data_IF_283432793607
#
_entry.id   IF_283432793607
#
_cell.length_a   1.000
_cell.length_b   1.000
_cell.length_c   1.000
_cell.angle_alpha   90.00
_cell.angle_beta   90.00
_cell.angle_gamma   90.00
#
_symmetry.space_group_name_H-M   'P 1'
#
loop_
_entity.id
_entity.type
_entity.pdbx_description
1 polymer ?
#
# COMPACT_ATOMS: atom_id res chain seq x y z
N UNK A 1 9.06 -4.12 21.69
CA UNK A 1 8.95 -5.06 20.98
C UNK A 1 10.42 -5.69 20.67
N UNK A 2 10.08 -6.70 20.34
CA UNK A 2 11.10 -8.05 20.23
C UNK A 2 11.90 -8.38 19.04
N UNK A 3 12.91 -8.77 18.77
CA UNK A 3 13.81 -8.49 17.19
C UNK A 3 12.87 -9.81 16.67
N UNK A 4 12.13 -10.80 17.22
CA UNK A 4 11.69 -11.57 16.24
C UNK A 4 10.63 -11.25 15.70
N UNK A 5 9.41 -10.50 16.61
CA UNK A 5 8.13 -9.85 15.68
C UNK A 5 8.58 -8.42 15.08
N UNK A 6 9.84 -7.79 15.22
CA UNK A 6 9.65 -7.04 14.04
C UNK A 6 10.68 -7.93 12.93
N UNK A 7 11.36 -8.99 13.34
CA UNK A 7 11.76 -9.79 11.75
C UNK A 7 10.15 -10.08 11.32
N UNK A 8 9.70 -11.38 12.00
CA UNK A 8 8.25 -11.33 10.98
C UNK A 8 7.12 -10.18 10.56
N UNK A 9 7.52 -9.18 10.72
CA UNK A 9 6.43 -8.16 10.28
C UNK A 9 7.05 -7.89 9.12
N UNK A 10 9.21 -7.57 8.97
CA UNK A 10 9.87 -7.09 8.02
C UNK A 10 9.34 -8.18 6.78
N UNK A 11 9.79 -9.55 7.31
CA UNK A 11 9.29 -10.88 6.74
C UNK A 11 8.10 -11.15 6.02
N UNK A 12 7.21 -10.51 6.61
CA UNK A 12 5.84 -10.68 5.79
C UNK A 12 5.40 -9.69 5.05
N UNK A 13 5.95 -8.05 5.58
CA UNK A 13 5.00 -7.09 4.61
C UNK A 13 5.72 -6.51 3.53
N UNK A 14 7.25 -6.35 3.78
CA UNK A 14 8.45 -5.90 2.49
C UNK A 14 9.02 -7.11 2.08
N UNK A 15 9.65 -8.16 2.54
CA UNK A 15 10.26 -9.46 2.07
C UNK A 15 9.49 -10.08 1.07
N UNK A 16 8.34 -10.16 1.86
CA UNK A 16 7.79 -10.95 0.77
C UNK A 16 7.29 -9.93 -0.65
N UNK A 17 7.08 -8.92 -0.69
CA UNK A 17 6.68 -8.00 -1.95
C UNK A 17 7.86 -7.87 -2.68
N UNK A 18 9.46 -8.04 -1.99
CA UNK A 18 10.39 -8.08 -2.87
C UNK A 18 10.56 -9.47 -3.67
N UNK A 19 10.39 -10.88 -2.83
CA UNK A 19 10.35 -11.56 -3.74
C UNK A 19 9.08 -12.30 -4.52
N UNK A 20 7.88 -11.43 -4.52
CA UNK A 20 6.78 -11.84 -5.27
C UNK A 20 6.90 -11.38 -6.96
N UNK A 21 7.70 -9.64 -6.30
CA UNK A 21 7.73 -8.49 -7.40
C UNK A 21 8.73 -9.42 -8.48
N UNK A 22 10.21 -9.88 -7.58
CA UNK A 22 10.77 -10.37 -8.69
C UNK A 22 10.98 -12.02 -9.52
N UNK A 23 9.61 -12.52 -8.66
CA UNK A 23 9.52 -13.45 -9.56
C UNK A 23 8.68 -12.96 -10.89
N UNK A 24 7.76 -12.62 -10.61
CA UNK A 24 6.94 -11.74 -11.94
C UNK A 24 7.72 -10.93 -12.39
N UNK A 25 8.54 -9.91 -12.23
CA UNK A 25 9.12 -9.23 -13.26
C UNK A 25 10.09 -9.85 -14.03
N UNK A 26 10.43 -11.15 -13.77
CA UNK A 26 11.85 -12.28 -14.34
C UNK A 26 10.60 -12.74 -15.79
N UNK A 27 9.47 -13.00 -15.34
CA UNK A 27 8.30 -13.59 -16.66
C UNK A 27 8.17 -12.29 -17.62
N UNK A 28 7.90 -11.02 -16.85
CA UNK A 28 6.94 -9.98 -17.59
C UNK A 28 8.07 -9.42 -18.31
N UNK A 29 9.80 -9.46 -18.45
CA UNK A 29 10.98 -8.59 -18.80
C UNK A 29 10.95 -9.66 -19.74
N UNK A 30 10.74 -11.20 -19.91
CA UNK A 30 10.54 -12.19 -21.25
C UNK A 30 9.71 -11.62 -22.67
N UNK A 31 8.16 -10.71 -21.66
CA UNK A 31 7.24 -10.25 -22.87
C UNK A 31 7.23 -9.12 -23.22
N UNK A 32 8.48 -8.30 -22.55
CA UNK A 32 8.66 -6.73 -22.61
C UNK A 32 6.74 -6.04 -21.83
N UNK A 33 6.32 -6.37 -21.19
CA UNK A 33 4.82 -5.91 -20.78
C UNK A 33 5.32 -6.19 -19.16
N UNK A 34 4.58 -5.47 -18.26
CA UNK A 34 3.71 -6.02 -17.36
C UNK A 34 3.16 -4.47 -15.86
N UNK A 35 2.57 -4.93 -15.25
CA UNK A 35 1.68 -3.92 -14.35
C UNK A 35 1.75 -4.60 -13.47
N UNK A 36 2.73 -3.90 -12.42
CA UNK A 36 2.85 -3.98 -10.93
C UNK A 36 2.06 -2.93 -10.23
N UNK A 37 1.21 -3.73 -8.84
CA UNK A 37 0.90 -3.10 -8.26
C UNK A 37 1.15 -3.56 -6.37
N UNK A 38 2.03 -2.89 -5.65
CA UNK A 38 2.25 -3.10 -4.71
C UNK A 38 1.61 -2.38 -3.73
N UNK A 39 0.57 -2.84 -2.65
CA UNK A 39 0.32 -2.29 -1.68
C UNK A 39 0.59 -2.04 0.30
N UNK A 40 0.82 -0.54 -0.28
CA UNK A 40 1.46 -0.05 1.21
C UNK A 40 0.47 -0.20 1.97
N UNK A 41 0.36 1.26 2.65
CA UNK A 41 -0.47 1.63 3.65
C UNK A 41 -0.42 3.27 3.85
N UNK A 42 -1.40 3.97 4.14
CA UNK A 42 -1.25 5.29 4.82
C UNK A 42 -0.08 5.33 5.83
N UNK A 43 0.25 4.66 6.55
CA UNK A 43 1.62 4.46 7.68
C UNK A 43 2.54 3.87 7.42
N UNK A 44 2.50 3.81 6.09
CA UNK A 44 4.24 3.93 5.40
C UNK A 44 4.28 5.60 4.84
N UNK A 45 3.60 6.32 4.62
CA UNK A 45 3.47 7.82 4.11
C UNK A 45 3.93 8.80 6.08
N UNK A 46 3.47 8.18 7.05
CA UNK A 46 2.87 8.75 8.08
C UNK A 46 3.17 8.37 9.45
N UNK A 47 3.67 8.42 10.56
CA UNK A 47 3.69 8.20 11.48
C UNK A 47 2.12 8.26 12.27
N UNK A 48 2.06 7.64 13.13
CA UNK A 48 0.65 7.11 14.09
C UNK A 48 1.03 7.66 15.69
N UNK A 49 0.04 8.03 16.38
CA UNK A 49 0.57 8.51 17.85
C UNK A 49 -0.24 7.49 18.67
N UNK A 50 -1.40 7.08 18.31
CA UNK A 50 -2.26 5.97 18.88
C UNK A 50 -2.10 4.16 19.12
N UNK A 51 -1.82 3.96 17.90
CA UNK A 51 -1.13 2.93 18.12
C UNK A 51 0.71 2.36 17.57
N UNK A 52 1.31 1.65 18.46
CA UNK A 52 2.83 1.71 18.85
C UNK A 52 2.94 0.09 17.31
N UNK A 53 2.67 1.04 16.17
CA UNK A 53 3.14 -0.46 14.59
C UNK A 53 4.47 0.14 14.47
N UNK A 54 5.11 0.38 15.14
CA UNK A 54 6.52 1.14 14.60
C UNK A 54 7.52 0.00 13.25
N UNK A 55 7.16 -1.33 13.53
CA UNK A 55 7.62 -2.17 12.47
C UNK A 55 6.77 -2.41 11.19
N UNK A 56 5.82 -1.97 11.12
CA UNK A 56 4.22 -1.83 10.46
C UNK A 56 4.57 -0.63 9.52
N UNK A 57 4.88 0.32 10.08
CA UNK A 57 5.10 1.60 9.44
C UNK A 57 6.15 1.55 8.43
N UNK A 58 7.74 0.67 9.22
CA UNK A 58 9.13 0.85 8.51
C UNK A 58 9.03 -0.32 7.40
N UNK A 59 7.73 -1.30 7.53
CA UNK A 59 8.31 -2.28 6.49
C UNK A 59 6.85 -1.91 5.02
N UNK A 60 5.92 -0.68 5.39
CA UNK A 60 5.55 -0.28 4.47
C UNK A 60 6.03 0.90 3.88
N UNK A 61 6.44 1.95 4.59
CA UNK A 61 7.48 2.83 4.34
C UNK A 61 8.50 2.47 3.35
N UNK A 62 9.00 1.04 3.64
CA UNK A 62 10.19 0.09 2.86
C UNK A 62 9.15 -0.60 1.46
N UNK A 63 8.57 -0.67 1.61
CA UNK A 63 6.79 -0.62 -0.24
C UNK A 63 7.02 0.41 -0.46
N UNK A 64 7.54 1.25 -0.41
CA UNK A 64 6.76 2.45 -0.79
C UNK A 64 8.02 3.02 -1.82
N UNK A 65 9.54 3.00 -1.16
CA UNK A 65 10.63 3.18 -1.64
C UNK A 65 10.74 2.28 -2.35
N UNK A 66 10.82 0.77 -1.82
CA UNK A 66 10.56 -0.26 -2.90
C UNK A 66 10.23 -0.11 -4.38
N UNK A 67 9.06 0.24 -4.39
CA UNK A 67 8.73 0.98 -5.53
C UNK A 67 8.67 1.53 -6.63
N UNK A 68 9.35 2.84 -6.11
CA UNK A 68 10.16 3.78 -6.54
C UNK A 68 11.19 3.05 -6.96
N UNK A 69 12.02 2.10 -6.56
CA UNK A 69 13.76 1.67 -6.77
C UNK A 69 13.16 0.99 -7.93
N UNK A 70 12.09 -0.18 -8.17
CA UNK A 70 11.39 -0.98 -8.68
C UNK A 70 11.16 -0.37 -10.01
N UNK A 71 10.36 0.48 -9.70
CA UNK A 71 9.60 1.32 -11.43
C UNK A 71 10.67 1.67 -11.97
N UNK A 72 11.79 2.39 -11.16
CA UNK A 72 13.00 2.71 -12.66
C UNK A 72 13.77 1.60 -12.93
N UNK A 73 13.92 0.69 -12.56
CA UNK A 73 14.97 -0.38 -12.72
C UNK A 73 13.62 -1.24 -13.71
N UNK A 74 12.87 -1.22 -13.49
CA UNK A 74 11.95 -2.22 -14.87
C UNK A 74 11.69 -1.48 -16.17
N UNK A 75 11.68 -0.11 -15.94
CA UNK A 75 10.83 0.77 -16.95
C UNK A 75 11.76 0.54 -18.34
N UNK A 76 12.52 0.03 -18.25
CA UNK A 76 13.52 -0.95 -19.81
C UNK A 76 13.02 -1.83 -20.21
N UNK A 77 12.23 -2.13 -19.68
CA UNK A 77 11.23 -3.54 -19.78
C UNK A 77 9.83 -3.28 -20.60
N UNK A 78 9.33 -2.10 -20.53
CA UNK A 78 7.51 -1.81 -20.42
C UNK A 78 7.32 -1.61 -19.23
N UNK A 79 8.15 -2.36 -18.08
CA UNK A 79 6.84 -2.83 -16.85
C UNK A 79 6.73 -1.49 -16.01
N UNK A 80 5.54 -1.29 -15.53
CA UNK A 80 5.23 0.00 -14.71
C UNK A 80 4.97 -0.91 -13.35
N UNK A 81 5.50 -0.06 -12.19
CA UNK A 81 5.52 -0.23 -10.59
C UNK A 81 4.69 1.06 -10.31
N UNK A 82 3.61 0.45 -9.45
CA UNK A 82 3.33 1.40 -8.79
C UNK A 82 2.62 0.49 -7.17
N UNK A 83 1.78 2.06 -6.47
CA UNK A 83 1.89 1.77 -5.44
C UNK A 83 0.51 2.13 -4.69
N UNK A 84 -0.62 1.44 -3.81
CA UNK A 84 -2.03 1.75 -3.41
C UNK A 84 -1.38 1.67 -2.13
N UNK A 85 -1.55 3.29 -0.93
CA UNK A 85 -1.85 3.14 0.22
C UNK A 85 -3.03 3.35 0.51
N UNK A 86 -3.49 2.45 0.89
CA UNK A 86 -5.40 2.28 2.01
C UNK A 86 -4.88 3.16 3.11
N UNK A 87 -6.27 3.93 3.26
CA UNK A 87 -6.51 4.10 4.64
C UNK A 87 -7.20 2.96 5.46
N UNK A 88 -7.56 3.59 6.72
CA UNK A 88 -8.76 2.40 7.14
C UNK A 88 -9.54 1.80 5.99
N UNK A 89 -10.16 0.49 5.66
CA UNK A 89 -10.76 -0.32 5.29
C UNK A 89 -11.34 -1.17 6.18
N UNK A 90 -12.92 -1.59 6.11
CA UNK A 90 -13.50 -2.45 6.62
C UNK A 90 -13.29 -3.97 5.88
N UNK A 91 -12.93 -4.93 6.71
CA UNK A 91 -12.42 -6.01 6.35
C UNK A 91 -12.79 -7.12 7.50
N UNK A 92 -12.43 -8.29 6.79
CA UNK A 92 -12.77 -9.38 7.84
C UNK A 92 -12.13 -9.10 8.92
N UNK A 93 -10.68 -8.62 9.04
CA UNK A 93 -9.62 -8.80 10.32
C UNK A 93 -9.53 -7.22 10.87
N UNK A 94 -10.88 -6.02 10.51
CA UNK A 94 -10.93 -5.01 11.23
C UNK A 94 -12.14 -4.46 11.48
N UNK A 95 -13.12 -5.18 10.73
CA UNK A 95 -14.45 -5.10 11.01
C UNK A 95 -14.93 -5.13 12.68
N UNK A 96 -14.36 -5.73 13.34
CA UNK A 96 -14.39 -5.98 14.92
C UNK A 96 -14.26 -4.37 15.45
N UNK A 97 -13.48 -4.03 14.86
CA UNK A 97 -12.54 -2.82 16.08
C UNK A 97 -13.24 -1.47 14.92
N UNK A 98 -13.43 -1.26 13.95
CA UNK A 98 -14.70 -0.95 12.53
C UNK A 98 -15.38 0.45 13.29
N UNK A 99 -16.45 -0.79 13.91
CA UNK A 99 -17.81 -0.96 13.78
C UNK A 99 -17.93 -0.18 15.45
N UNK A 100 -17.02 0.10 15.93
CA UNK A 100 -17.20 0.71 17.55
C UNK A 100 -17.73 2.25 17.21
N UNK A 101 -18.43 2.46 17.95
CA UNK A 101 -18.44 4.27 18.38
C UNK A 101 -17.43 4.89 19.02
N UNK A 102 -16.23 4.29 19.29
CA UNK A 102 -15.09 5.03 19.84
C UNK A 102 -14.18 5.17 18.30
N UNK A 103 -14.42 4.15 17.65
CA UNK A 103 -13.33 4.19 16.20
C UNK A 103 -14.30 5.16 15.58
N UNK A 104 -15.48 4.59 14.92
CA UNK A 104 -16.33 5.62 14.45
C UNK A 104 -16.22 7.65 14.56
N UNK A 105 -15.97 7.77 16.23
CA UNK A 105 -15.72 9.32 16.69
C UNK A 105 -14.21 10.11 16.20
N UNK A 106 -13.21 8.68 16.34
CA UNK A 106 -12.28 8.56 15.67
C UNK A 106 -11.99 9.66 14.19
N UNK A 107 -12.51 8.67 13.11
CA UNK A 107 -12.54 8.72 11.54
C UNK A 107 -13.04 9.77 11.88
N UNK A 108 -14.26 10.48 12.49
CA UNK A 108 -14.44 11.69 12.14
C UNK A 108 -14.11 13.04 12.35
N UNK A 109 -12.95 12.37 13.39
CA UNK A 109 -12.05 13.51 13.92
C UNK A 109 -10.51 13.89 12.69
N UNK A 110 -10.06 12.33 12.44
CA UNK A 110 -8.89 12.04 11.83
C UNK A 110 -8.70 11.92 10.55
N UNK A 111 -10.00 11.74 9.69
CA UNK A 111 -10.09 11.10 8.59
C UNK A 111 -10.91 12.82 8.03
N UNK A 112 -10.51 13.52 6.59
CA UNK A 112 -11.18 13.94 6.17
C UNK A 112 -12.94 14.07 5.89
N UNK A 113 -12.83 13.04 4.81
CA UNK A 113 -14.21 12.21 4.55
C UNK A 113 -14.86 11.38 5.97
N UNK A 114 -14.36 11.35 7.05
CA UNK A 114 -15.14 11.64 8.66
C UNK A 114 -15.80 10.08 8.84
N UNK A 115 -15.26 8.84 7.66
CA UNK A 115 -15.60 7.63 7.43
C UNK A 115 -14.43 6.73 7.04
N UNK A 116 -14.05 5.30 7.53
CA UNK A 116 -13.50 4.34 6.62
C UNK A 116 -13.95 4.30 4.98
N UNK A 117 -13.18 3.57 4.17
CA UNK A 117 -13.28 3.17 3.09
C UNK A 117 -14.68 2.08 2.96
N UNK A 118 -15.40 2.10 1.72
CA UNK A 118 -15.96 0.99 1.67
C UNK A 118 -15.67 -0.09 0.63
N UNK A 119 -16.61 -1.12 0.81
CA UNK A 119 -15.86 -2.40 -0.10
C UNK A 119 -15.70 -1.80 -1.56
N UNK A 120 -15.00 -1.81 -2.45
CA UNK A 120 -14.89 -1.81 -3.85
C UNK A 120 -14.22 -0.52 -4.08
N UNK A 121 -14.10 0.63 -2.78
CA UNK A 121 -13.45 1.63 -3.29
C UNK A 121 -12.05 1.84 -3.55
N UNK A 122 -11.05 0.77 -3.32
CA UNK A 122 -10.13 0.67 -3.93
C UNK A 122 -10.07 -0.07 -5.69
N UNK A 123 -10.67 -0.61 -6.34
CA UNK A 123 -10.79 -1.11 -7.15
C UNK A 123 -10.85 -0.03 -8.21
N UNK A 124 -10.68 0.93 -8.01
CA UNK A 124 -11.07 1.73 -9.38
C UNK A 124 -9.21 2.21 -9.47
N UNK A 125 -8.64 2.79 -8.61
CA UNK A 125 -7.00 2.49 -8.36
C UNK A 125 -6.49 1.17 -8.49
N UNK A 126 -6.84 0.31 -8.20
CA UNK A 126 -6.36 -0.98 -9.23
C UNK A 126 -6.36 -1.28 -10.31
N UNK A 127 -7.77 -0.98 -10.87
CA UNK A 127 -7.98 -0.66 -12.18
C UNK A 127 -7.27 -0.21 -13.11
N UNK A 128 -7.47 1.32 -12.80
CA UNK A 128 -6.64 2.77 -13.07
C UNK A 128 -5.29 2.09 -13.66
N UNK A 129 -4.59 1.77 -12.50
CA UNK A 129 -3.12 1.34 -12.05
C UNK A 129 -2.55 0.32 -13.17
N UNK A 130 -3.37 -1.28 -13.19
CA UNK A 130 -3.47 -1.97 -14.03
C UNK A 130 -3.44 -2.12 -15.65
N UNK A 131 -4.20 -0.76 -16.37
CA UNK A 131 -5.16 -0.58 -17.58
C UNK A 131 -3.85 -0.51 -18.53
N UNK A 132 -3.79 -0.35 -19.69
CA UNK A 132 -3.00 0.05 -20.90
C UNK A 132 -2.94 1.46 -20.72
N UNK A 133 -4.07 2.34 -20.14
CA UNK A 133 -4.48 3.69 -20.43
C UNK A 133 -3.34 4.60 -19.75
N UNK A 134 -2.77 3.67 -18.02
CA UNK A 134 -1.66 3.77 -17.02
C UNK A 134 -0.15 3.82 -17.75
N UNK A 135 0.16 3.44 -18.87
CA UNK A 135 1.36 3.03 -19.47
C UNK A 135 2.39 4.19 -19.24
N UNK A 136 1.54 4.94 -18.95
CA UNK A 136 2.95 6.14 -18.78
C UNK A 136 3.21 6.45 -17.19
N UNK A 137 2.15 5.98 -16.39
CA UNK A 137 2.43 5.72 -14.88
C UNK A 137 3.10 4.89 -14.65
N UNK A 138 4.26 4.73 -13.56
CA UNK A 138 5.30 4.58 -13.10
C UNK A 138 5.76 4.98 -11.86
N UNK A 139 6.20 4.51 -10.71
CA UNK A 139 6.77 4.76 -9.31
C UNK A 139 5.78 5.58 -8.81
N UNK A 140 4.07 5.90 -9.11
CA UNK A 140 3.49 6.45 -8.80
C UNK A 140 3.05 5.83 -7.02
N UNK A 141 3.13 6.86 -6.32
CA UNK A 141 2.60 6.37 -4.41
C UNK A 141 1.03 7.21 -4.72
N UNK A 142 0.13 6.44 -4.40
CA UNK A 142 -1.70 6.44 -4.20
C UNK A 142 -2.11 6.40 -3.12
N UNK A 143 -2.32 7.32 -2.71
CA UNK A 143 -3.36 7.44 -1.16
C UNK A 143 -4.46 7.18 -1.59
N UNK A 144 -5.08 6.53 -0.78
CA UNK A 144 -6.83 6.12 -1.58
C UNK A 144 -7.08 6.18 0.31
N UNK A 145 -7.36 7.15 1.12
CA UNK A 145 -7.06 7.10 3.02
C UNK A 145 -8.51 7.99 3.16
N UNK A 146 -9.15 8.29 2.24
CA UNK A 146 -10.84 9.37 3.00
C UNK A 146 -9.51 10.99 3.04
N UNK A 147 -8.39 10.97 2.33
CA UNK A 147 -7.43 12.00 2.90
C UNK A 147 -6.74 12.26 4.14
N UNK A 148 -6.87 11.22 4.75
CA UNK A 148 -5.99 11.03 6.17
C UNK A 148 -4.50 11.45 6.24
N UNK A 149 -3.64 11.68 5.38
CA UNK A 149 -2.32 11.90 5.10
C UNK A 149 -2.50 13.25 4.17
N UNK A 150 -3.08 14.08 3.78
CA UNK A 150 -3.40 15.32 3.30
C UNK A 150 -3.44 16.27 4.39
N UNK A 151 -3.64 16.29 6.15
CA UNK A 151 -3.74 17.07 6.62
C UNK A 151 -2.54 16.61 7.59
#
# INVERSE_FOLDING_TARGET
MADAEWQFTIDTDLTSVFKVTRAFANIMKKNNYGRIINIASMYGLVGNTEIPTIAYHSSKGGVINFTRAAAAELAPYNITVNCICPGYFDTELTSAVLNTEEFTNYMKQTVPLGRYGKEGELNAAAIFLGSDEASYVTGAILPVDGGYTCV
#
